data_IF_739679460700
#
_entry.id   IF_739679460700
#
_cell.length_a   1.000
_cell.length_b   1.000
_cell.length_c   1.000
_cell.angle_alpha   90.00
_cell.angle_beta   90.00
_cell.angle_gamma   90.00
#
_symmetry.space_group_name_H-M   'P 1'
#
loop_
_entity.id
_entity.type
_entity.pdbx_description
1 polymer ?
#
# COMPACT_ATOMS: atom_id res chain seq x y z
N UNK A 1 12.29 33.53 -2.86
CA UNK A 1 11.39 32.55 -1.71
C UNK A 1 10.48 31.71 -1.78
N UNK A 2 10.04 30.37 -2.20
CA UNK A 2 8.94 29.89 -1.86
C UNK A 2 9.26 28.35 -2.16
N UNK A 3 9.24 27.55 -0.67
CA UNK A 3 9.76 26.41 -1.09
C UNK A 3 8.49 25.79 -1.19
N UNK A 4 8.11 24.99 -2.39
CA UNK A 4 7.19 23.95 -2.58
C UNK A 4 7.07 23.25 -1.26
N UNK A 5 5.57 23.46 -0.41
CA UNK A 5 5.09 22.68 0.77
C UNK A 5 5.22 21.28 -0.11
N UNK A 6 5.37 19.72 0.85
CA UNK A 6 5.60 18.91 0.71
C UNK A 6 4.14 18.43 0.68
N UNK A 7 3.02 18.59 -0.11
CA UNK A 7 2.08 17.84 -0.13
C UNK A 7 2.00 16.72 0.67
N UNK A 8 1.79 16.24 1.51
CA UNK A 8 1.76 15.42 2.86
C UNK A 8 0.43 14.36 1.99
N UNK A 9 0.75 13.19 1.61
CA UNK A 9 0.48 12.11 0.43
C UNK A 9 1.37 11.09 0.69
N UNK A 10 2.60 11.82 1.66
CA UNK A 10 3.47 9.53 1.39
C UNK A 10 3.02 8.34 1.50
N UNK A 11 2.15 7.95 1.18
CA UNK A 11 2.03 6.64 1.35
C UNK A 11 2.53 5.31 1.93
N UNK A 12 3.87 5.81 0.65
CA UNK A 12 5.42 4.81 0.86
C UNK A 12 5.19 5.14 2.40
N UNK A 13 5.52 4.20 3.28
CA UNK A 13 6.55 4.21 4.28
C UNK A 13 5.05 3.96 5.49
N UNK A 14 3.85 3.89 4.91
CA UNK A 14 2.47 3.11 5.76
C UNK A 14 2.56 1.93 5.61
N UNK A 15 2.16 1.48 6.48
CA UNK A 15 1.27 -0.29 7.23
C UNK A 15 -0.11 -0.10 6.45
N UNK A 16 -0.39 -1.32 5.82
CA UNK A 16 -1.80 -1.33 5.28
C UNK A 16 -2.01 -2.82 5.67
N UNK A 17 -3.38 -3.17 5.47
CA UNK A 17 -3.68 -4.83 5.95
C UNK A 17 -4.32 -4.69 4.16
N UNK A 18 -3.43 -6.12 3.71
CA UNK A 18 -3.53 -7.23 2.52
C UNK A 18 -4.77 -8.28 3.10
N UNK A 19 -5.93 -8.13 2.67
CA UNK A 19 -6.66 -9.53 2.68
C UNK A 19 -6.44 -10.36 1.65
N UNK A 20 -5.64 -10.32 0.89
CA UNK A 20 -5.31 -11.34 -0.27
C UNK A 20 -6.39 -11.05 -1.43
N UNK A 21 -5.84 -11.88 -2.09
CA UNK A 21 -7.22 -11.97 -3.54
C UNK A 21 -7.55 -13.27 -4.16
N UNK A 22 -8.03 -13.45 -5.10
CA UNK A 22 -8.94 -14.50 -5.39
C UNK A 22 -8.10 -15.88 -6.05
N UNK A 23 -6.41 -15.18 -6.54
CA UNK A 23 -5.26 -16.09 -6.91
C UNK A 23 -4.22 -16.74 -6.24
N UNK A 24 -4.29 -15.59 -4.95
CA UNK A 24 -3.64 -16.45 -3.90
C UNK A 24 -4.17 -16.55 -2.67
N UNK A 25 -5.46 -17.11 -2.85
CA UNK A 25 -6.00 -16.78 -1.77
C UNK A 25 -6.58 -15.90 -1.00
N UNK A 26 -7.64 -15.67 0.01
CA UNK A 26 -7.67 -14.85 1.05
C UNK A 26 -6.61 -15.22 2.07
N UNK A 27 -6.61 -13.93 3.08
CA UNK A 27 -5.45 -13.84 4.21
C UNK A 27 -6.51 -13.86 5.38
N UNK A 28 -6.62 -14.97 6.47
CA UNK A 28 -7.08 -14.85 7.99
C UNK A 28 -6.13 -14.79 8.75
N UNK A 29 -5.79 -14.10 9.74
CA UNK A 29 -5.60 -12.53 9.66
C UNK A 29 -5.81 -11.67 8.41
N UNK A 30 -5.66 -10.69 7.83
CA UNK A 30 -5.49 -9.80 6.63
C UNK A 30 -3.77 -9.24 7.40
N UNK A 31 -3.16 -10.04 6.11
CA UNK A 31 -1.61 -9.30 6.74
C UNK A 31 -1.11 -8.35 6.48
N UNK A 32 -0.19 -7.73 7.63
CA UNK A 32 0.55 -6.30 7.20
C UNK A 32 1.12 -5.81 6.14
N UNK A 33 0.96 -4.96 5.50
CA UNK A 33 2.12 -5.02 4.66
C UNK A 33 2.61 -3.28 4.64
N UNK A 34 3.67 -2.88 4.37
CA UNK A 34 4.56 -1.61 3.88
C UNK A 34 4.19 -1.30 2.63
N UNK A 35 3.95 -0.02 2.24
CA UNK A 35 4.17 0.28 0.90
C UNK A 35 5.55 1.16 0.95
N UNK A 36 6.48 0.29 -0.05
CA UNK A 36 7.60 0.98 -0.62
C UNK A 36 7.85 1.89 -1.98
N UNK A 37 7.08 1.29 -2.98
CA UNK A 37 6.81 2.35 -3.97
C UNK A 37 5.22 2.26 -4.30
N UNK A 38 5.24 3.91 -4.56
CA UNK A 38 3.42 4.31 -5.22
C UNK A 38 4.02 5.22 -6.15
N UNK A 39 3.61 4.40 -7.45
CA UNK A 39 3.30 5.56 -8.90
C UNK A 39 2.10 6.56 -8.69
N UNK A 40 2.53 7.92 -9.14
CA UNK A 40 1.69 8.80 -8.94
C UNK A 40 0.89 9.02 -9.83
N UNK A 41 0.05 9.87 -10.22
CA UNK A 41 -1.24 10.45 -10.87
C UNK A 41 -0.86 10.65 -12.40
N UNK A 42 -1.29 9.53 -12.93
CA UNK A 42 -0.54 9.47 -14.80
C UNK A 42 -0.27 8.50 -15.30
N UNK A 43 -0.67 6.94 -14.45
CA UNK A 43 -0.08 5.83 -15.41
C UNK A 43 -1.09 4.56 -14.60
N UNK A 44 -2.01 4.60 -14.67
CA UNK A 44 -2.41 3.24 -14.41
C UNK A 44 -3.31 3.09 -13.14
N UNK A 45 -4.37 2.27 -12.64
CA UNK A 45 -4.52 1.74 -11.77
C UNK A 45 -3.77 2.27 -10.46
N UNK A 46 -3.43 2.38 -9.50
CA UNK A 46 -2.99 2.81 -8.45
C UNK A 46 -2.22 1.75 -7.67
N UNK A 47 -1.73 0.82 -8.41
CA UNK A 47 -0.89 -0.21 -7.80
C UNK A 47 0.13 0.07 -6.90
N UNK A 48 0.66 -0.13 -6.01
CA UNK A 48 1.93 -0.18 -5.20
C UNK A 48 2.73 -1.35 -5.03
N UNK A 49 4.17 -1.20 -4.96
CA UNK A 49 4.82 -2.15 -4.51
C UNK A 49 5.08 -2.63 -2.54
N UNK A 50 4.64 -3.33 -2.14
CA UNK A 50 4.36 -3.69 -0.60
C UNK A 50 5.60 -4.96 -0.54
N UNK A 51 6.09 -4.49 0.80
CA UNK A 51 6.75 -5.63 1.52
C UNK A 51 6.24 -5.92 2.72
N UNK A 52 6.48 -7.28 2.75
CA UNK A 52 5.39 -8.50 3.41
C UNK A 52 6.62 -8.81 4.97
N UNK A 53 5.64 -9.00 5.22
CA UNK A 53 6.81 -9.71 6.77
C UNK A 53 7.85 -10.62 6.37
N UNK A 54 7.76 -11.61 5.57
CA UNK A 54 8.82 -12.43 4.94
C UNK A 54 10.12 -11.45 4.29
N UNK A 55 9.82 -9.95 3.97
CA UNK A 55 11.20 -9.44 3.05
C UNK A 55 10.34 -9.09 2.29
N UNK A 56 9.51 -10.02 1.27
CA UNK A 56 9.10 -10.25 -0.08
C UNK A 56 8.44 -8.84 -0.56
N UNK A 57 8.90 -8.58 -2.24
CA UNK A 57 8.12 -7.32 -2.48
C UNK A 57 6.98 -7.50 -3.29
N UNK A 58 5.93 -7.26 -3.47
CA UNK A 58 4.88 -7.22 -4.27
C UNK A 58 4.12 -6.39 -4.86
N UNK A 59 3.89 -6.46 -6.23
CA UNK A 59 3.06 -5.26 -6.67
C UNK A 59 1.50 -5.00 -6.18
N UNK A 60 0.71 -4.77 -6.09
CA UNK A 60 -0.68 -5.18 -5.78
C UNK A 60 -1.64 -3.53 -6.36
N UNK A 61 -2.90 -3.80 -6.44
CA UNK A 61 -3.84 -2.57 -6.05
C UNK A 61 -3.97 -2.30 -5.27
N UNK A 62 -3.41 -0.51 -4.74
CA UNK A 62 -4.25 -0.21 -3.63
C UNK A 62 -5.24 -0.09 -2.94
N UNK A 63 -5.79 0.52 -3.84
CA UNK A 63 -7.52 1.15 -3.43
C UNK A 63 -8.36 -0.07 -3.19
N UNK A 64 -8.09 -0.87 -4.04
CA UNK A 64 -9.09 -2.03 -4.16
C UNK A 64 -8.89 -2.70 -3.20
N UNK A 65 -7.55 -3.42 -2.57
CA UNK A 65 -7.20 -4.54 -1.91
C UNK A 65 -6.51 -3.74 -0.40
N UNK A 66 -6.02 -2.77 -0.38
CA UNK A 66 -5.18 -2.61 0.57
C UNK A 66 -6.17 -1.95 1.97
N UNK A 67 -6.73 -1.62 3.02
CA UNK A 67 -7.06 -1.39 4.02
C UNK A 67 -6.34 -1.05 5.26
N UNK A 68 -6.94 0.22 5.67
CA UNK A 68 -6.47 0.67 6.58
C UNK A 68 -5.97 -0.07 7.68
N UNK A 69 -5.18 0.21 8.85
CA UNK A 69 -5.35 -0.29 10.22
C UNK A 69 -6.70 -0.08 10.74
N UNK A 70 -7.43 -0.44 11.58
CA UNK A 70 -8.60 -0.11 12.44
C UNK A 70 -8.03 1.31 13.63
N UNK A 71 -6.86 0.99 14.26
CA UNK A 71 -6.24 2.43 14.55
C UNK A 71 -5.88 3.30 13.94
N UNK A 72 -5.46 3.33 12.96
CA UNK A 72 -5.03 4.26 11.99
C UNK A 72 -5.68 5.27 10.94
N UNK A 73 -5.89 6.51 12.59
CA UNK A 73 -6.51 7.56 12.00
C UNK A 73 -5.98 8.80 11.92
#
# INVERSE_FOLDING_TARGET
MTHPRPRRSSMVGRTYLDPGDRLSGPRTPPEPVTVVVGWGPGGGPRNVAVRRSDGRLQVVPFSRRLRLPPDAS
#
